data_IF_489109956639
#
_entry.id   IF_489109956639
#
_cell.length_a   1.000
_cell.length_b   1.000
_cell.length_c   1.000
_cell.angle_alpha   90.00
_cell.angle_beta   90.00
_cell.angle_gamma   90.00
#
_symmetry.space_group_name_H-M   'P 1'
#
loop_
_entity.id
_entity.type
_entity.pdbx_description
1 polymer ?
#
# COMPACT_ATOMS: atom_id res chain seq x y z
N UNK A 1 -9.76 11.99 9.59
CA UNK A 1 -8.70 10.24 9.23
C UNK A 1 -8.09 11.22 8.33
N UNK A 2 -6.77 10.42 8.64
CA UNK A 2 -5.32 10.92 7.68
C UNK A 2 -5.44 11.11 6.54
N UNK A 3 -6.07 10.19 5.98
CA UNK A 3 -5.98 10.31 4.25
C UNK A 3 -4.43 9.18 3.95
N UNK A 4 -3.47 10.11 3.14
CA UNK A 4 -2.45 9.14 2.61
C UNK A 4 -1.46 9.59 3.80
N UNK A 5 -1.21 10.50 4.45
CA UNK A 5 -0.29 10.76 5.42
C UNK A 5 -0.52 9.05 6.15
N UNK A 6 -1.43 8.66 6.56
CA UNK A 6 -0.91 7.37 7.21
C UNK A 6 -0.13 6.26 6.33
N UNK A 7 -0.22 6.59 5.68
CA UNK A 7 1.16 5.57 4.51
C UNK A 7 2.07 5.77 4.77
N UNK A 8 3.28 6.59 5.88
CA UNK A 8 3.90 6.29 6.82
C UNK A 8 4.12 4.98 7.73
N UNK A 9 3.54 4.85 8.21
CA UNK A 9 2.68 3.75 9.12
C UNK A 9 3.10 2.15 8.48
N UNK A 10 2.05 2.03 7.74
CA UNK A 10 2.46 0.56 7.01
C UNK A 10 3.52 0.40 6.26
N UNK A 11 4.40 1.83 5.85
CA UNK A 11 5.86 1.67 5.20
C UNK A 11 6.38 1.56 6.19
N UNK A 12 6.68 2.26 7.31
CA UNK A 12 7.67 1.96 8.32
C UNK A 12 7.45 0.36 9.12
N UNK A 13 6.74 -0.28 8.91
CA UNK A 13 6.22 -1.44 9.38
C UNK A 13 7.09 -2.86 8.41
N UNK A 14 6.52 -2.31 7.05
CA UNK A 14 6.97 -3.22 6.09
C UNK A 14 8.63 -3.19 5.59
N UNK A 15 9.45 -1.99 6.10
CA UNK A 15 10.65 -2.01 6.62
C UNK A 15 11.19 -2.62 7.53
N UNK A 16 10.84 -2.56 8.61
CA UNK A 16 11.18 -3.04 9.66
C UNK A 16 10.94 -4.73 9.67
N UNK A 17 9.96 -5.02 9.12
CA UNK A 17 9.65 -6.24 9.19
C UNK A 17 10.12 -6.72 8.17
N UNK A 18 10.94 -6.14 7.51
CA UNK A 18 11.57 -6.47 6.25
C UNK A 18 10.92 -7.84 5.03
N UNK A 19 9.40 -7.21 5.12
CA UNK A 19 8.52 -7.88 4.45
C UNK A 19 9.03 -7.16 2.65
N UNK A 20 8.97 -5.71 2.70
CA UNK A 20 10.29 -5.08 1.55
C UNK A 20 11.07 -4.03 1.82
N UNK A 21 11.66 -4.32 0.69
CA UNK A 21 13.14 -3.40 0.52
C UNK A 21 11.99 -2.33 -0.41
N UNK A 22 12.56 -0.67 -0.49
CA UNK A 22 12.86 0.60 -1.00
C UNK A 22 12.78 0.08 -2.82
N UNK A 23 13.47 -1.08 -2.80
CA UNK A 23 13.61 -1.49 -4.41
C UNK A 23 12.76 -2.44 -4.71
N UNK A 24 12.09 -3.19 -3.79
CA UNK A 24 11.05 -3.92 -4.60
C UNK A 24 10.23 -3.69 -5.42
N UNK A 25 9.91 -4.82 -6.38
CA UNK A 25 8.40 -4.07 -7.04
C UNK A 25 6.92 -4.35 -6.10
N UNK A 26 6.46 -3.44 -6.29
CA UNK A 26 4.76 -3.88 -5.79
C UNK A 26 4.27 -3.27 -6.86
N UNK A 27 3.09 -4.38 -6.91
CA UNK A 27 2.00 -4.66 -7.51
C UNK A 27 0.95 -3.37 -7.26
N UNK A 28 0.80 -2.75 -8.52
CA UNK A 28 -0.19 -1.32 -8.34
C UNK A 28 -1.12 -1.48 -9.49
N UNK A 29 -1.90 -2.44 -9.45
CA UNK A 29 -3.41 -2.34 -10.64
C UNK A 29 -3.94 -1.05 -10.06
N UNK A 30 -5.00 -1.24 -11.09
CA UNK A 30 -6.28 0.03 -11.04
C UNK A 30 -7.34 0.13 -9.52
N UNK A 31 -7.33 -1.50 -9.08
CA UNK A 31 -8.15 -1.54 -8.31
C UNK A 31 -7.68 -2.92 -7.58
N UNK A 32 -7.35 -2.58 -6.07
CA UNK A 32 -7.80 -4.29 -4.96
C UNK A 32 -9.27 -4.31 -4.47
N UNK A 33 -9.47 -5.70 -4.54
CA UNK A 33 -10.83 -5.83 -3.86
C UNK A 33 -10.55 -5.93 -2.58
N UNK A 34 -11.71 -5.87 -1.41
CA UNK A 34 -11.34 -5.75 -0.17
C UNK A 34 -12.23 -6.90 0.41
N UNK A 35 -10.91 -7.77 1.07
CA UNK A 35 -12.13 -9.03 1.89
C UNK A 35 -13.12 -8.64 2.55
N UNK A 36 -14.22 -9.98 2.42
CA UNK A 36 -15.80 -9.68 2.92
C UNK A 36 -16.42 -8.88 2.28
N UNK A 37 -15.95 -7.85 1.11
CA UNK A 37 -17.27 -6.94 0.35
C UNK A 37 -17.14 -7.26 -0.83
N UNK A 38 -18.04 -5.94 -1.45
CA UNK A 38 -17.83 -5.76 -2.78
C UNK A 38 -17.27 -4.75 -3.27
N UNK A 39 -16.66 -3.63 -2.27
CA UNK A 39 -16.35 -2.58 -2.42
C UNK A 39 -14.64 -2.49 -2.47
N UNK A 40 -13.93 -1.86 -3.54
CA UNK A 40 -12.61 -1.85 -4.14
C UNK A 40 -12.23 -0.13 -3.41
N UNK A 41 -10.67 -0.64 -3.63
CA UNK A 41 -9.93 0.46 -3.54
C UNK A 41 -9.04 0.82 -4.65
N UNK A 42 -8.97 1.84 -5.35
CA UNK A 42 -8.56 2.57 -6.45
C UNK A 42 -7.64 3.12 -6.29
N UNK A 43 -5.94 3.59 -7.46
CA UNK A 43 -5.50 4.15 -7.54
C UNK A 43 -6.35 5.94 -7.90
N UNK A 44 -5.49 6.64 -7.80
CA UNK A 44 -6.50 7.95 -8.36
C UNK A 44 -6.03 8.20 -9.69
N UNK A 45 -7.22 8.72 -10.30
CA UNK A 45 -7.38 8.66 -11.84
C UNK A 45 -8.27 7.28 -12.16
N UNK A 46 -8.43 6.19 -11.41
CA UNK A 46 -8.41 4.79 -12.31
C UNK A 46 -7.15 3.98 -12.85
N UNK A 47 -6.21 4.37 -12.65
CA UNK A 47 -5.01 4.31 -13.70
C UNK A 47 -3.93 2.83 -12.63
N UNK A 48 -3.67 2.32 -13.20
CA UNK A 48 -2.20 1.90 -12.90
C UNK A 48 -1.32 2.64 -12.37
N UNK A 49 -0.87 2.82 -11.33
CA UNK A 49 0.38 3.77 -10.93
C UNK A 49 1.46 3.26 -11.25
N UNK A 50 2.53 4.24 -12.04
CA UNK A 50 3.75 3.97 -12.71
C UNK A 50 3.47 2.85 -13.38
N UNK A 51 4.22 1.98 -14.02
CA UNK A 51 4.46 1.45 -14.89
C UNK A 51 3.33 0.03 -14.17
N UNK A 52 2.52 0.00 -13.15
CA UNK A 52 1.95 -0.92 -13.25
C UNK A 52 2.63 -2.21 -11.68
N UNK A 53 3.80 -2.06 -12.06
CA UNK A 53 4.70 -2.44 -11.00
C UNK A 53 5.77 -1.49 -10.60
N UNK A 54 5.87 -0.63 -9.63
CA UNK A 54 6.51 0.89 -9.37
C UNK A 54 7.51 -0.02 -8.68
N UNK A 55 8.34 0.82 -8.05
CA UNK A 55 9.38 -0.21 -6.70
C UNK A 55 8.54 0.68 -5.79
N UNK A 56 8.57 0.13 -4.48
CA UNK A 56 8.23 0.75 -3.40
C UNK A 56 8.48 1.75 -3.06
N UNK A 57 9.64 2.18 -2.90
CA UNK A 57 10.09 3.58 -2.72
C UNK A 57 9.37 4.45 -3.63
N UNK A 58 9.03 4.27 -4.85
CA UNK A 58 8.41 4.98 -5.97
C UNK A 58 6.44 5.34 -5.41
N UNK A 59 6.12 3.81 -5.16
CA UNK A 59 4.62 3.71 -4.66
C UNK A 59 4.56 4.76 -3.57
N UNK A 60 5.27 4.84 -2.48
CA UNK A 60 5.09 5.88 -1.47
C UNK A 60 5.12 7.39 -1.63
N UNK A 61 6.59 7.68 -2.63
CA UNK A 61 6.17 9.24 -3.06
C UNK A 61 5.27 9.38 -4.09
N UNK A 62 4.39 8.38 -4.67
CA UNK A 62 3.08 8.54 -5.93
C UNK A 62 2.29 8.55 -5.15
N UNK A 63 1.81 8.28 -3.55
CA UNK A 63 1.10 8.08 -3.11
C UNK A 63 -0.03 6.90 -4.08
N UNK A 64 0.64 6.36 -4.12
CA UNK A 64 -0.20 4.83 -4.95
C UNK A 64 -0.95 4.47 -3.89
N UNK A 65 -2.50 4.24 -4.04
CA UNK A 65 -3.34 3.89 -3.08
C UNK A 65 -3.13 2.19 -2.86
N UNK A 66 -2.79 1.65 -4.37
CA UNK A 66 -3.28 -0.18 -3.94
C UNK A 66 -2.25 -0.37 -4.09
N UNK A 67 -0.91 -0.69 -3.72
CA UNK A 67 -0.02 -0.97 -3.10
C UNK A 67 0.06 -1.27 -1.63
N UNK A 68 -0.60 0.19 -1.15
CA UNK A 68 -0.74 0.29 0.70
C UNK A 68 -2.28 -0.68 0.65
N UNK A 69 -2.90 -0.60 0.35
CA UNK A 69 -3.81 -1.46 0.27
C UNK A 69 -2.93 -2.79 0.41
N UNK A 70 -2.74 -3.72 -0.14
CA UNK A 70 -2.00 -4.81 -0.50
C UNK A 70 -1.11 -4.95 0.64
N UNK A 71 -0.30 -4.02 1.25
CA UNK A 71 0.88 -4.05 2.31
C UNK A 71 -0.06 -3.91 3.46
N UNK A 72 -1.09 -3.21 3.99
CA UNK A 72 -2.18 -3.21 4.85
C UNK A 72 -2.67 -5.09 5.17
N UNK A 73 -2.91 -5.70 4.34
CA UNK A 73 -3.28 -6.53 3.93
C UNK A 73 -2.09 -7.86 4.46
N UNK A 74 -1.48 -7.60 4.29
CA UNK A 74 0.12 -8.75 4.17
C UNK A 74 0.51 -8.16 5.37
N UNK A 75 0.52 -6.92 6.26
CA UNK A 75 0.83 -7.08 7.62
C UNK A 75 -0.36 -7.21 8.98
N UNK A 76 -1.38 -7.07 8.21
CA UNK A 76 -2.67 -7.39 9.01
C UNK A 76 -3.15 -6.24 10.05
N UNK A 77 -3.81 -6.48 10.67
CA UNK A 77 -4.45 -5.18 12.02
C UNK A 77 -3.37 -5.30 12.93
N UNK A 78 -3.32 -5.84 13.78
CA UNK A 78 -2.31 -6.30 15.23
C UNK A 78 -1.16 -5.39 14.92
N UNK A 79 -0.25 -5.74 13.70
CA UNK A 79 0.74 -5.23 13.26
C UNK A 79 0.72 -3.55 13.10
N UNK A 80 -0.78 -3.31 12.39
CA UNK A 80 -0.79 -1.70 12.33
C UNK A 80 -0.82 -1.01 13.75
N UNK A 81 -1.85 -1.59 14.35
CA UNK A 81 -1.94 -0.95 15.70
C UNK A 81 -1.24 -0.92 16.58
N UNK A 82 0.00 -1.15 16.37
CA UNK A 82 0.52 -1.44 17.60
C UNK A 82 1.87 -0.38 16.92
N UNK A 83 2.06 -0.12 15.79
CA UNK A 83 2.27 1.50 15.29
C UNK A 83 1.84 2.71 15.47
N UNK A 84 0.50 2.71 16.09
CA UNK A 84 -0.80 4.27 16.14
C UNK A 84 -0.78 4.08 17.74
#
# INVERSE_FOLDING_TARGET
PPGSSFKIIPAAAALEQQIRTPEDAVEAPVSVPLPGSRARISNIESTSCGNGHPTFSYAFAYSCNTPFAKIGQDLGYQALKDKT
#
